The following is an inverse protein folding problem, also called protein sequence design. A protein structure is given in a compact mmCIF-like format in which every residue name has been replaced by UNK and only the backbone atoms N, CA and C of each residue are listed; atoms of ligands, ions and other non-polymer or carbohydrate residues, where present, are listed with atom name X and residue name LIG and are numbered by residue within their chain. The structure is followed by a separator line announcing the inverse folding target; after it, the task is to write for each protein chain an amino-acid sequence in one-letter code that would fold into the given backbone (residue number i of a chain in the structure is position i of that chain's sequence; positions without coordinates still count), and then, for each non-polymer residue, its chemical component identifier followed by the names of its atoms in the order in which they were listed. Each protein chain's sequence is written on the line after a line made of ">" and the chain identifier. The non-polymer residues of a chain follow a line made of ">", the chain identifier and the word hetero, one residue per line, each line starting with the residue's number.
data_IF_867588128550
#
_entry.id   IF_867588128550
#
_cell.length_a   1.000
_cell.length_b   1.000
_cell.length_c   1.000
_cell.angle_alpha   90.00
_cell.angle_beta   90.00
_cell.angle_gamma   90.00
#
_symmetry.space_group_name_H-M   'P 1'
#
loop_
_entity.id
_entity.type
_entity.pdbx_description
1 polymer ?
#
# COMPACT_ATOMS: atom_id res chain seq x y z
N UNK A 1 15.60 -0.48 -23.72
CA UNK A 1 14.84 -1.08 -23.27
C UNK A 1 13.80 -1.11 -21.64
N UNK A 2 13.00 -0.24 -21.43
CA UNK A 2 11.95 -0.32 -20.45
C UNK A 2 12.02 -1.58 -19.78
N UNK A 3 12.87 -1.65 -17.90
CA UNK A 3 12.55 -2.84 -17.05
C UNK A 3 11.11 -2.31 -16.86
N UNK A 4 10.40 -3.49 -16.94
CA UNK A 4 8.75 -3.58 -16.52
C UNK A 4 9.22 -4.21 -15.38
N UNK A 5 9.36 -3.41 -13.96
CA UNK A 5 9.23 -4.63 -13.07
C UNK A 5 8.12 -4.86 -13.01
N UNK A 6 7.83 -6.62 -13.36
CA UNK A 6 6.98 -7.15 -13.12
C UNK A 6 7.30 -7.73 -11.62
N UNK A 7 6.71 -6.66 -10.94
CA UNK A 7 6.39 -7.22 -9.48
C UNK A 7 5.01 -8.32 -9.65
N UNK A 8 5.41 -9.62 -9.40
CA UNK A 8 4.52 -10.43 -9.34
C UNK A 8 3.11 -10.13 -8.10
N UNK A 9 2.04 -10.47 -8.15
CA UNK A 9 1.08 -10.39 -7.49
C UNK A 9 1.40 -10.64 -6.41
N UNK A 10 1.99 -11.74 -5.64
CA UNK A 10 2.44 -12.22 -4.68
C UNK A 10 3.28 -11.22 -3.89
N UNK A 11 4.62 -10.38 -4.89
CA UNK A 11 5.54 -9.60 -4.05
C UNK A 11 4.84 -7.99 -3.70
N UNK A 12 4.09 -7.87 -4.84
CA UNK A 12 2.80 -6.84 -4.25
C UNK A 12 2.04 -6.44 -3.36
N UNK A 13 1.67 -8.32 -2.47
CA UNK A 13 0.99 -8.41 -1.08
C UNK A 13 1.90 -8.45 -0.42
N UNK A 14 3.24 -9.13 -0.40
CA UNK A 14 4.00 -8.90 0.50
C UNK A 14 4.40 -7.46 0.75
N UNK A 15 4.59 -6.66 0.19
CA UNK A 15 4.97 -5.21 0.34
C UNK A 15 3.98 -4.96 1.10
N UNK A 16 2.98 -5.12 1.14
CA UNK A 16 1.47 -4.35 1.79
C UNK A 16 1.53 -4.71 2.63
N UNK A 17 2.04 -5.76 3.01
CA UNK A 17 2.16 -6.51 4.23
C UNK A 17 3.53 -5.80 5.32
N UNK A 18 4.55 -5.48 4.59
CA UNK A 18 5.57 -4.97 4.94
C UNK A 18 5.34 -3.60 5.83
N UNK A 19 4.35 -2.78 4.74
CA UNK A 19 4.26 -1.23 4.61
C UNK A 19 3.58 -1.08 6.06
N UNK A 20 2.18 -1.77 6.27
CA UNK A 20 1.54 -1.93 7.01
C UNK A 20 1.97 -2.32 8.83
N UNK A 21 3.10 -3.23 8.42
CA UNK A 21 4.13 -4.13 9.76
C UNK A 21 4.90 -2.36 10.53
N UNK A 22 5.48 -1.55 9.10
CA UNK A 22 6.16 -0.52 9.05
C UNK A 22 5.48 0.63 10.13
N UNK A 23 3.93 0.75 10.01
CA UNK A 23 2.97 1.72 10.56
C UNK A 23 2.51 1.13 11.87
N UNK A 24 2.50 -0.24 12.09
CA UNK A 24 2.28 -1.04 12.73
C UNK A 24 0.76 -0.42 13.32
N UNK A 25 0.00 -0.60 11.94
CA UNK A 25 -1.65 -0.49 11.84
C UNK A 25 -2.19 -1.61 11.17
N UNK A 26 -3.72 -1.97 11.69
CA UNK A 26 -3.89 -2.24 9.93
C UNK A 26 -4.27 -1.76 8.89
N UNK A 27 -4.90 -2.61 8.00
CA UNK A 27 -5.35 -1.59 6.50
C UNK A 27 -6.42 -0.83 7.23
N UNK A 28 -7.47 -1.63 7.61
CA UNK A 28 -8.49 -1.09 8.17
C UNK A 28 -8.43 0.32 9.02
N UNK A 29 -7.94 0.15 10.15
CA UNK A 29 -7.23 1.72 11.01
C UNK A 29 -6.65 2.13 10.01
N UNK A 30 -5.62 2.50 8.87
CA UNK A 30 -4.71 3.06 8.25
C UNK A 30 -5.59 3.50 7.63
N UNK A 31 -6.95 2.84 7.10
CA UNK A 31 -7.89 3.68 5.61
C UNK A 31 -8.74 4.36 6.64
N UNK A 32 -9.16 4.09 7.78
CA UNK A 32 -10.22 5.05 8.56
C UNK A 32 -9.59 6.33 9.01
N UNK A 33 -8.07 6.20 9.38
CA UNK A 33 -7.55 7.46 9.34
C UNK A 33 -7.12 8.12 8.67
N UNK A 34 -6.94 7.63 7.13
CA UNK A 34 -6.55 8.42 6.25
C UNK A 34 -7.69 9.52 5.43
N UNK A 35 -9.17 8.27 5.16
CA UNK A 35 -10.31 9.28 5.42
C UNK A 35 -10.67 10.29 6.24
N UNK A 36 -10.43 10.12 7.71
CA UNK A 36 -10.63 11.00 8.70
C UNK A 36 -9.42 12.28 8.90
N UNK A 37 -8.30 12.56 7.70
CA UNK A 37 -7.13 13.48 7.89
C UNK A 37 -6.59 13.03 8.96
N UNK A 38 -6.00 11.78 9.58
CA UNK A 38 -5.61 11.39 11.12
C UNK A 38 -4.19 11.22 10.83
N UNK A 39 -3.81 10.66 9.96
CA UNK A 39 -2.25 10.49 9.65
C UNK A 39 -1.30 11.73 9.23
N UNK A 40 0.28 10.84 10.07
CA UNK A 40 1.08 12.13 9.39
C UNK A 40 1.30 11.91 8.09
N UNK A 41 2.47 12.73 7.68
CA UNK A 41 2.67 12.82 6.16
C UNK A 41 3.84 11.73 5.96
N UNK A 42 4.31 10.87 6.94
CA UNK A 42 4.86 9.57 6.54
C UNK A 42 3.79 8.57 6.36
N UNK A 43 2.81 8.60 7.26
CA UNK A 43 1.79 7.06 7.11
C UNK A 43 0.73 7.60 6.13
N UNK A 44 0.68 8.78 5.47
CA UNK A 44 -0.16 9.51 4.43
C UNK A 44 0.90 9.15 3.18
N UNK A 45 2.17 9.00 2.56
CA UNK A 45 2.99 8.22 2.05
C UNK A 45 2.56 6.80 2.07
N UNK A 46 2.78 5.97 3.00
CA UNK A 46 2.65 4.78 3.21
C UNK A 46 1.41 4.31 2.48
N UNK A 47 0.09 5.34 3.29
CA UNK A 47 -0.81 4.92 2.96
C UNK A 47 -1.32 4.55 1.09
N UNK A 48 -0.93 5.97 0.94
CA UNK A 48 -1.15 6.14 -0.64
C UNK A 48 0.15 4.64 -1.70
N UNK A 49 1.19 4.50 -1.34
CA UNK A 49 1.76 3.29 -1.66
C UNK A 49 0.89 2.14 -1.43
N UNK A 50 -0.08 2.23 -0.96
CA UNK A 50 -1.07 0.64 -0.53
C UNK A 50 -1.51 0.87 -1.33
N UNK A 51 -2.30 2.11 -1.55
CA UNK A 51 -3.69 2.51 -2.72
C UNK A 51 -3.08 1.66 -3.94
N UNK A 52 -1.68 2.34 -4.12
CA UNK A 52 -1.26 2.29 -5.88
C UNK A 52 -0.90 0.48 -5.58
N UNK A 53 -0.59 -0.08 -4.79
CA UNK A 53 -0.15 -1.53 -4.81
C UNK A 53 -1.74 -1.98 -5.02
N UNK A 54 -2.70 -1.79 -4.17
CA UNK A 54 -3.90 -2.91 -4.39
C UNK A 54 -4.77 -2.63 -5.75
N UNK A 55 -4.20 -1.07 -6.73
CA UNK A 55 -4.72 -0.70 -7.86
C UNK A 55 -3.61 -1.76 -9.19
N UNK A 56 -2.77 -2.05 -9.12
CA UNK A 56 -2.27 -2.75 -9.69
C UNK A 56 -2.51 -3.92 -9.07
N UNK A 57 -3.11 -4.82 -7.86
CA UNK A 57 -3.97 -6.15 -7.87
C UNK A 57 -5.07 -6.03 -8.46
N UNK A 58 -5.72 -4.84 -8.65
CA UNK A 58 -7.42 -5.13 -9.12
C UNK A 58 -7.03 -4.99 -10.54
N UNK A 59 -5.78 -4.48 -11.44
CA UNK A 59 -5.77 -4.32 -12.70
C UNK A 59 -5.29 -5.98 -13.22
N UNK A 60 -4.74 -6.61 -12.35
CA UNK A 60 -3.67 -8.02 -12.92
C UNK A 60 -5.52 -8.99 -13.14
N UNK A 61 -6.53 -8.85 -12.69
CA UNK A 61 -7.36 -9.54 -12.95
C UNK A 61 -8.29 -9.86 -14.06
#
# INVERSE_FOLDING_TARGET
>A
MPTVIHRTPSELRAQRAQLLAEVNMSYEELRERAETYSLSMDELDVWHTIEGIDYLLAGDC
#
